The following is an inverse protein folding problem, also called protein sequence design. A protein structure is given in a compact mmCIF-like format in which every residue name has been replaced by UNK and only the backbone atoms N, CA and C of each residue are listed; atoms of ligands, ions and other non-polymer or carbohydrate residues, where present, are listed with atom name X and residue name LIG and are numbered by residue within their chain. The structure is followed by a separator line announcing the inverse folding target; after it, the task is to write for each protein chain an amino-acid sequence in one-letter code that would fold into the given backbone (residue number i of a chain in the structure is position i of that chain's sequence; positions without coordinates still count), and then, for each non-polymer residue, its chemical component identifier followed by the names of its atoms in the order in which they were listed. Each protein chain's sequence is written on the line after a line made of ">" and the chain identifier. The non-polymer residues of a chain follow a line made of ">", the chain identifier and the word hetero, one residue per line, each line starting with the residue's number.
data_IF_930744398272
#
_entry.id   IF_930744398272
#
_cell.length_a   1.000
_cell.length_b   1.000
_cell.length_c   1.000
_cell.angle_alpha   90.00
_cell.angle_beta   90.00
_cell.angle_gamma   90.00
#
_symmetry.space_group_name_H-M   'P 1'
#
loop_
_entity.id
_entity.type
_entity.pdbx_description
1 polymer ?
#
# COMPACT_ATOMS: atom_id res chain seq x y z
N UNK A 1 15.94 -82.63 16.32
CA UNK A 1 17.01 -82.46 15.19
C UNK A 1 16.85 -81.34 13.87
N UNK A 2 18.23 -80.83 13.86
CA UNK A 2 18.88 -81.20 12.61
C UNK A 2 18.28 -79.85 11.79
N UNK A 3 19.06 -78.10 11.43
CA UNK A 3 20.37 -78.30 11.58
C UNK A 3 20.39 -77.17 10.23
N UNK A 4 21.48 -76.00 10.77
CA UNK A 4 22.40 -75.53 10.10
C UNK A 4 21.86 -74.91 8.08
N UNK A 5 22.83 -74.38 8.30
CA UNK A 5 23.42 -72.80 8.11
C UNK A 5 23.43 -71.36 7.43
N UNK A 6 23.80 -70.44 7.73
CA UNK A 6 24.47 -69.59 7.35
C UNK A 6 24.56 -69.37 5.85
N UNK A 7 24.79 -67.98 5.33
CA UNK A 7 25.77 -66.80 5.20
C UNK A 7 25.30 -65.54 4.88
N UNK A 8 25.61 -64.81 5.08
CA UNK A 8 26.49 -63.59 4.39
C UNK A 8 25.70 -62.87 2.95
N UNK A 9 26.44 -61.48 3.47
CA UNK A 9 26.67 -60.98 2.74
C UNK A 9 26.36 -59.67 1.90
N UNK A 10 26.95 -58.51 2.53
CA UNK A 10 27.32 -57.34 1.56
C UNK A 10 25.93 -55.92 1.60
N UNK A 11 26.63 -55.55 2.61
CA UNK A 11 26.58 -53.85 2.31
C UNK A 11 26.13 -52.87 0.74
N UNK A 12 25.25 -52.49 0.96
CA UNK A 12 24.85 -51.46 -0.08
C UNK A 12 24.69 -50.13 0.63
N UNK A 13 25.40 -49.41 0.60
CA UNK A 13 25.22 -47.72 0.88
C UNK A 13 24.82 -47.37 -0.62
N UNK A 14 23.20 -47.03 -0.09
CA UNK A 14 22.71 -46.67 -0.99
C UNK A 14 22.37 -44.74 -0.20
N UNK A 15 23.26 -44.04 -1.81
CA UNK A 15 23.53 -42.57 -1.57
C UNK A 15 22.61 -41.56 -1.43
N UNK A 16 22.02 -41.35 -0.34
CA UNK A 16 21.23 -39.67 -0.10
C UNK A 16 21.45 -38.82 -1.18
N UNK A 17 20.79 -38.68 -1.91
CA UNK A 17 21.23 -37.71 -3.19
C UNK A 17 20.05 -36.25 -2.21
N UNK A 18 20.99 -35.46 -1.55
CA UNK A 18 20.91 -33.95 -1.06
C UNK A 18 20.25 -33.40 -2.38
N UNK A 19 18.79 -33.55 -2.53
CA UNK A 19 17.99 -32.95 -3.00
C UNK A 19 18.42 -31.30 -2.59
N UNK A 20 18.88 -30.59 -3.15
CA UNK A 20 18.95 -28.88 -2.90
C UNK A 20 17.86 -28.35 -3.44
N UNK A 21 16.81 -28.10 -2.36
CA UNK A 21 15.91 -27.05 -2.72
C UNK A 21 15.93 -25.82 -3.35
N UNK A 22 15.14 -25.68 -4.59
CA UNK A 22 15.14 -24.54 -4.93
C UNK A 22 15.21 -23.35 -3.93
N UNK A 23 16.63 -22.31 -3.93
CA UNK A 23 16.61 -20.99 -3.32
C UNK A 23 15.50 -19.96 -4.17
N UNK A 24 14.55 -20.19 -3.75
CA UNK A 24 13.57 -18.65 -4.22
C UNK A 24 14.20 -17.36 -3.78
N UNK A 25 14.95 -16.87 -4.68
CA UNK A 25 15.78 -15.68 -4.62
C UNK A 25 14.93 -14.53 -5.23
N UNK A 26 13.75 -14.55 -4.36
CA UNK A 26 13.49 -13.09 -4.66
C UNK A 26 14.14 -11.94 -3.46
N UNK A 27 15.76 -12.26 -3.28
CA UNK A 27 16.54 -11.00 -3.07
C UNK A 27 16.01 -9.74 -4.09
N UNK A 28 14.50 -8.55 -3.01
CA UNK A 28 15.37 -7.65 -3.49
C UNK A 28 16.22 -6.67 -3.35
N UNK A 29 17.23 -6.45 -4.62
CA UNK A 29 18.28 -6.13 -4.46
C UNK A 29 17.84 -4.30 -3.47
N UNK A 30 18.10 -4.23 -2.21
CA UNK A 30 18.05 -3.05 -1.71
C UNK A 30 19.29 -2.15 -2.72
N UNK A 31 18.77 -1.46 -3.56
CA UNK A 31 19.24 -0.18 -4.12
C UNK A 31 19.48 0.27 -2.82
N UNK A 32 20.98 0.65 -2.31
CA UNK A 32 20.94 1.67 -1.10
C UNK A 32 20.55 2.60 -1.99
N UNK A 33 19.72 3.72 -1.75
CA UNK A 33 19.17 5.09 -2.18
C UNK A 33 19.69 6.11 -1.24
N UNK A 34 20.78 7.12 -1.17
CA UNK A 34 21.39 7.82 -0.62
C UNK A 34 20.43 8.49 0.57
N UNK A 35 20.34 8.80 1.44
CA UNK A 35 19.45 9.48 2.15
C UNK A 35 19.12 10.58 1.76
N UNK A 36 17.57 10.72 2.18
CA UNK A 36 17.63 12.33 2.16
C UNK A 36 18.41 13.45 2.73
N UNK A 37 18.60 14.42 1.94
CA UNK A 37 19.64 15.39 3.00
C UNK A 37 18.44 17.01 3.48
N UNK A 38 19.00 17.78 4.44
CA UNK A 38 18.03 18.38 4.58
C UNK A 38 17.73 19.32 3.48
N UNK A 39 18.10 19.98 2.41
CA UNK A 39 17.31 20.40 1.56
C UNK A 39 16.29 19.73 0.28
N UNK A 40 16.39 18.12 0.50
CA UNK A 40 15.77 16.90 -0.12
C UNK A 40 13.98 17.59 0.73
N UNK A 41 14.24 17.40 2.05
CA UNK A 41 13.48 17.56 3.46
C UNK A 41 12.78 18.89 3.15
N UNK A 42 13.49 20.15 2.94
CA UNK A 42 12.61 21.73 2.75
C UNK A 42 11.71 21.72 1.64
N UNK A 43 12.76 20.72 0.37
CA UNK A 43 11.84 20.99 -0.85
C UNK A 43 10.57 20.14 -0.59
N UNK A 44 10.50 18.60 0.05
CA UNK A 44 9.65 18.36 0.17
C UNK A 44 8.11 18.59 0.96
N UNK A 45 9.02 19.56 2.45
CA UNK A 45 7.67 20.30 3.27
C UNK A 45 6.89 21.45 2.33
N UNK A 46 8.00 21.89 1.62
CA UNK A 46 7.38 23.36 0.65
C UNK A 46 6.37 22.66 -0.08
N UNK A 47 6.67 21.57 -0.63
CA UNK A 47 5.88 21.07 -1.75
C UNK A 47 4.61 20.20 -1.50
N UNK A 48 4.80 20.09 -0.11
CA UNK A 48 3.64 19.60 0.50
C UNK A 48 2.32 20.63 0.65
N UNK A 49 3.38 21.65 0.97
CA UNK A 49 2.43 23.32 1.60
C UNK A 49 1.53 23.29 -0.07
N UNK A 50 2.20 23.62 -0.69
CA UNK A 50 1.96 23.96 -2.44
C UNK A 50 3.00 23.12 -3.61
N UNK A 51 2.17 22.57 -3.79
CA UNK A 51 2.41 21.64 -5.09
C UNK A 51 2.86 22.17 -6.43
N UNK A 52 2.14 23.76 -6.49
CA UNK A 52 2.59 24.59 -7.58
C UNK A 52 3.15 25.59 -7.49
N UNK A 53 3.82 25.24 -6.30
CA UNK A 53 5.20 27.17 -6.03
C UNK A 53 6.22 26.71 -7.13
N UNK A 54 6.00 27.78 -7.94
CA UNK A 54 7.49 28.37 -9.18
C UNK A 54 8.69 28.04 -8.45
N UNK A 55 9.52 27.23 -9.69
CA UNK A 55 10.74 26.63 -9.19
C UNK A 55 11.93 27.23 -9.00
N UNK A 56 11.53 28.80 -9.25
CA UNK A 56 12.60 29.98 -8.45
C UNK A 56 12.42 30.30 -7.08
N UNK A 57 11.00 30.39 -7.14
CA UNK A 57 11.01 30.46 -5.69
C UNK A 57 10.92 29.30 -4.74
N UNK A 58 11.05 28.32 -4.88
CA UNK A 58 11.28 26.93 -4.11
C UNK A 58 12.75 27.35 -3.87
N UNK A 59 13.65 27.28 -5.46
CA UNK A 59 15.28 27.22 -5.25
C UNK A 59 15.34 28.54 -4.33
N UNK A 60 15.14 29.98 -4.45
CA UNK A 60 15.08 30.78 -3.39
C UNK A 60 15.36 30.19 -1.73
N UNK A 61 14.09 29.72 -1.18
CA UNK A 61 13.54 29.35 -0.26
C UNK A 61 14.58 27.72 0.18
N UNK A 62 15.39 27.44 -0.54
CA UNK A 62 16.01 26.29 -0.37
C UNK A 62 17.60 26.68 -0.70
N UNK A 63 17.78 28.18 -0.78
CA UNK A 63 19.32 28.63 -0.62
C UNK A 63 20.21 28.03 -2.19
N UNK A 64 19.11 27.43 -3.30
CA UNK A 64 20.28 26.74 -4.09
C UNK A 64 19.62 27.34 -5.50
N UNK A 65 20.58 27.35 -6.55
CA UNK A 65 20.08 27.33 -7.84
C UNK A 65 18.90 26.66 -8.51
N UNK A 66 18.10 27.48 -9.40
CA UNK A 66 16.63 27.18 -9.98
C UNK A 66 17.47 26.01 -10.54
N UNK A 67 17.96 25.27 -11.57
CA UNK A 67 18.72 23.88 -12.83
C UNK A 67 19.09 23.46 -10.60
N UNK A 68 19.64 23.31 -9.82
CA UNK A 68 20.07 22.65 -8.89
C UNK A 68 18.52 21.82 -8.25
N UNK A 69 17.59 22.54 -7.94
CA UNK A 69 16.56 23.04 -7.40
C UNK A 69 15.62 21.49 -8.21
N UNK A 70 15.57 22.07 -9.83
CA UNK A 70 14.44 20.64 -10.96
C UNK A 70 15.53 19.66 -10.81
N UNK A 71 16.91 19.78 -11.06
CA UNK A 71 17.18 18.69 -10.40
C UNK A 71 17.34 17.26 -9.60
N UNK A 72 16.61 17.73 -8.33
CA UNK A 72 16.09 17.76 -6.89
C UNK A 72 15.17 16.88 -6.93
N UNK A 73 14.33 17.82 -7.64
CA UNK A 73 12.85 17.23 -7.68
C UNK A 73 12.22 16.25 -8.65
N UNK A 74 13.36 16.02 -9.58
CA UNK A 74 13.68 15.05 -10.44
C UNK A 74 13.87 13.99 -9.89
N UNK A 75 15.01 14.04 -9.47
CA UNK A 75 15.66 12.72 -8.70
C UNK A 75 14.83 12.00 -7.68
N UNK A 76 13.97 13.20 -6.72
CA UNK A 76 13.44 12.75 -5.86
C UNK A 76 11.51 11.84 -6.25
N UNK A 77 11.21 12.29 -7.61
CA UNK A 77 10.14 11.69 -8.31
C UNK A 77 10.81 10.54 -8.97
N UNK A 78 11.91 10.55 -9.40
CA UNK A 78 12.58 9.10 -10.02
C UNK A 78 12.31 7.92 -9.13
N UNK A 79 13.20 8.68 -8.05
CA UNK A 79 13.28 7.44 -6.64
C UNK A 79 11.88 7.35 -5.61
N UNK A 80 10.83 7.61 -6.18
CA UNK A 80 9.34 7.53 -5.85
C UNK A 80 9.05 8.04 -4.60
N UNK A 81 9.96 8.61 -3.99
CA UNK A 81 9.81 9.86 -2.88
C UNK A 81 8.39 10.76 -3.18
N UNK A 82 8.66 11.66 -4.50
CA UNK A 82 7.43 12.40 -4.50
C UNK A 82 6.87 11.28 -5.36
N UNK A 83 5.19 11.27 -5.19
CA UNK A 83 4.56 9.72 -5.89
C UNK A 83 3.58 10.83 -6.82
N UNK A 84 3.64 12.02 -7.11
CA UNK A 84 2.87 13.05 -7.65
C UNK A 84 2.36 14.04 -6.93
N UNK A 85 1.75 14.65 -8.05
CA UNK A 85 1.41 16.33 -7.60
C UNK A 85 -0.44 16.11 -7.87
N UNK A 86 -0.99 16.58 -6.99
CA UNK A 86 -2.22 16.28 -6.98
C UNK A 86 -3.45 17.77 -6.51
N UNK A 87 -4.49 17.79 -7.01
CA UNK A 87 -5.12 18.77 -6.06
C UNK A 87 -5.88 17.69 -4.74
N UNK A 88 -5.98 18.71 -3.66
CA UNK A 88 -7.01 18.07 -2.57
C UNK A 88 -7.87 18.71 -2.80
N UNK A 89 -9.23 18.29 -3.14
CA UNK A 89 -10.75 18.42 -3.50
C UNK A 89 -11.56 18.51 -2.32
N UNK A 90 -12.69 19.37 -2.24
CA UNK A 90 -13.19 18.90 -0.72
C UNK A 90 -14.53 17.98 -1.78
N UNK A 91 -14.55 16.76 -1.22
CA UNK A 91 -15.70 15.69 -1.77
C UNK A 91 -17.08 16.01 -1.68
N UNK A 92 -17.46 17.06 -0.26
CA UNK A 92 -18.84 17.67 0.03
C UNK A 92 -19.10 18.85 -1.78
N UNK A 93 -17.94 19.71 -1.99
CA UNK A 93 -18.28 20.64 -2.84
C UNK A 93 -17.90 20.17 -4.00
N UNK A 94 -17.65 18.87 -4.26
CA UNK A 94 -17.60 18.40 -5.84
C UNK A 94 -19.25 16.96 -5.56
N UNK A 95 -20.13 17.15 -4.37
CA UNK A 95 -21.43 16.58 -4.73
C UNK A 95 -21.15 15.40 -3.71
N UNK A 96 -20.16 14.84 -3.30
CA UNK A 96 -20.31 13.65 -2.03
C UNK A 96 -20.08 13.85 -0.49
N UNK A 97 -20.99 14.61 -0.13
CA UNK A 97 -20.86 14.99 1.53
C UNK A 97 -20.72 14.25 2.21
N UNK A 98 -21.38 13.24 1.99
CA UNK A 98 -21.15 11.90 3.26
C UNK A 98 -20.16 11.39 2.30
N UNK A 99 -19.27 11.37 4.13
CA UNK A 99 -17.83 10.46 4.54
C UNK A 99 -17.88 9.41 5.01
N UNK A 100 -17.78 8.39 4.43
CA UNK A 100 -17.79 7.10 6.35
C UNK A 100 -16.34 6.09 5.38
N UNK A 101 -16.14 5.68 6.83
CA UNK A 101 -14.68 4.83 7.01
C UNK A 101 -15.40 3.42 7.40
N UNK A 102 -15.39 2.79 6.15
CA UNK A 102 -16.28 1.09 5.99
C UNK A 102 -15.06 0.38 6.32
N UNK A 103 -15.00 -0.28 7.98
CA UNK A 103 -14.01 -1.38 8.06
C UNK A 103 -14.50 -2.86 7.39
N UNK A 104 -13.23 -3.21 7.44
CA UNK A 104 -13.21 -4.75 5.59
C UNK A 104 -12.92 -5.84 6.57
N UNK A 105 -13.34 -6.75 7.31
CA UNK A 105 -12.56 -8.29 7.48
C UNK A 105 -13.02 -9.60 6.30
N UNK A 106 -11.49 -9.98 5.85
CA UNK A 106 -11.75 -10.85 4.71
C UNK A 106 -11.87 -12.37 5.55
N UNK A 107 -12.38 -13.10 4.82
CA UNK A 107 -12.36 -14.93 4.85
C UNK A 107 -11.38 -15.09 5.39
N UNK A 108 -10.80 -15.71 5.95
CA UNK A 108 -9.40 -16.61 6.31
C UNK A 108 -9.35 -17.57 5.18
N UNK A 109 -9.84 -18.29 4.37
CA UNK A 109 -9.71 -18.49 3.25
C UNK A 109 -9.10 -17.37 1.69
N UNK A 110 -9.10 -16.81 1.96
CA UNK A 110 -9.39 -15.34 1.16
C UNK A 110 -7.89 -14.37 1.58
N UNK A 111 -7.26 -14.84 2.51
CA UNK A 111 -6.08 -14.02 2.61
C UNK A 111 -4.75 -13.90 1.75
N UNK A 112 -4.79 -14.80 1.20
CA UNK A 112 -4.03 -14.70 -0.31
C UNK A 112 -3.93 -13.97 -1.09
N UNK A 113 -5.12 -13.42 -1.39
CA UNK A 113 -5.65 -12.24 -2.40
C UNK A 113 -5.34 -10.87 -1.34
N UNK A 114 -5.17 -10.77 -0.96
CA UNK A 114 -5.39 -9.06 0.32
C UNK A 114 -4.59 -8.40 -0.80
N UNK A 115 -3.45 -8.30 -1.22
CA UNK A 115 -2.83 -7.24 -2.16
C UNK A 115 -3.67 -6.99 -3.71
N UNK A 116 -4.41 -7.75 -4.23
CA UNK A 116 -4.74 -7.89 -5.51
C UNK A 116 -6.62 -7.19 -5.23
N UNK A 117 -6.85 -7.37 -3.24
CA UNK A 117 -8.43 -6.83 -3.30
C UNK A 117 -8.20 -5.13 -2.98
N UNK A 118 -6.91 -5.01 -2.45
CA UNK A 118 -6.22 -3.87 -2.35
C UNK A 118 -6.46 -2.59 -3.28
N UNK A 119 -5.49 -3.28 -4.77
CA UNK A 119 -5.80 -2.87 -5.71
C UNK A 119 -7.43 -2.36 -6.57
N UNK A 120 -8.10 -3.64 -6.46
CA UNK A 120 -9.57 -3.27 -6.62
C UNK A 120 -10.18 -2.67 -5.80
N UNK A 121 -10.19 -2.73 -4.68
CA UNK A 121 -10.56 -0.96 -4.06
C UNK A 121 -10.08 0.45 -4.31
N UNK A 122 -9.02 0.56 -4.74
CA UNK A 122 -8.74 1.58 -4.98
C UNK A 122 -9.11 2.13 -6.72
N UNK A 123 -9.51 1.36 -6.90
CA UNK A 123 -10.58 1.94 -8.26
C UNK A 123 -11.88 2.10 -8.43
N UNK A 124 -12.14 1.99 -7.04
CA UNK A 124 -14.15 1.65 -7.28
C UNK A 124 -14.13 3.22 -7.01
N UNK A 125 -15.34 3.51 -7.51
CA UNK A 125 -15.91 5.05 -7.64
C UNK A 125 -16.56 5.58 -6.04
N UNK A 126 -15.82 6.84 -5.83
CA UNK A 126 -16.24 7.28 -4.70
C UNK A 126 -15.15 7.23 -3.60
N UNK A 127 -14.43 5.75 -3.55
CA UNK A 127 -13.19 5.66 -2.50
C UNK A 127 -12.43 6.58 -2.76
N UNK A 128 -11.79 7.28 -1.45
CA UNK A 128 -10.75 8.22 -1.51
C UNK A 128 -9.54 7.49 -1.08
N UNK A 129 -9.36 6.89 -0.13
CA UNK A 129 -8.21 6.09 0.31
C UNK A 129 -8.88 4.42 0.75
N UNK A 130 -7.95 3.64 0.74
CA UNK A 130 -8.16 2.40 1.15
C UNK A 130 -6.52 2.12 1.71
N UNK A 131 -7.00 0.81 2.61
CA UNK A 131 -5.65 0.57 3.65
C UNK A 131 -5.65 -0.81 4.08
N UNK A 132 -4.14 -1.31 3.84
CA UNK A 132 -4.51 -3.12 4.45
C UNK A 132 -4.15 -2.66 5.76
N UNK A 133 -4.56 -3.21 6.13
CA UNK A 133 -4.33 -2.93 8.34
C UNK A 133 -3.60 -4.52 8.93
N UNK A 134 -2.97 -4.38 9.66
CA UNK A 134 -2.39 -5.59 10.64
C UNK A 134 -3.39 -5.31 12.09
N UNK A 135 -4.18 -6.32 12.01
CA UNK A 135 -5.23 -6.35 13.36
C UNK A 135 -6.59 -7.09 13.00
N UNK A 136 -7.49 -6.33 13.54
CA UNK A 136 -9.14 -6.96 13.76
C UNK A 136 -9.63 -7.11 12.87
N UNK A 137 -9.61 -5.88 11.63
CA UNK A 137 -10.27 -5.74 10.41
C UNK A 137 -8.65 -5.80 9.41
N UNK A 138 -8.79 -6.18 8.17
CA UNK A 138 -7.58 -6.56 7.40
C UNK A 138 -7.59 -5.30 6.07
N UNK A 139 -9.19 -3.86 6.28
CA UNK A 139 -9.09 -3.04 5.22
C UNK A 139 -9.92 -2.00 6.15
N UNK A 140 -9.60 -1.00 6.15
CA UNK A 140 -10.17 0.75 6.45
C UNK A 140 -10.38 0.96 4.59
N UNK A 141 -11.47 1.46 3.99
CA UNK A 141 -11.44 2.00 3.02
C UNK A 141 -12.55 3.03 2.76
N UNK A 142 -12.20 4.50 2.71
CA UNK A 142 -12.59 5.91 2.99
C UNK A 142 -13.23 6.11 1.82
N UNK A 143 -14.79 6.07 1.84
CA UNK A 143 -15.68 6.28 0.81
C UNK A 143 -16.20 7.50 1.28
N UNK A 144 -16.43 8.41 -0.29
CA UNK A 144 -17.09 9.55 -0.39
C UNK A 144 -18.49 9.16 -1.55
N UNK A 145 -19.80 9.75 -0.73
CA UNK A 145 -21.23 9.25 -1.42
C UNK A 145 -22.13 10.52 -1.72
N UNK A 146 -23.29 10.39 -2.25
CA UNK A 146 -23.74 11.84 -2.30
C UNK A 146 -25.06 11.51 -1.02
N UNK A 147 -25.33 10.32 -0.69
CA UNK A 147 -26.39 10.31 0.13
C UNK A 147 -26.16 8.76 1.40
N UNK A 148 -27.16 8.61 1.71
CA UNK A 148 -26.87 7.26 2.44
C UNK A 148 -27.43 6.01 1.94
N UNK A 149 -28.39 6.52 0.60
CA UNK A 149 -28.60 5.44 -0.45
C UNK A 149 -27.49 4.61 -1.50
N UNK A 150 -26.98 5.98 -1.44
CA UNK A 150 -25.64 5.54 -2.51
C UNK A 150 -24.26 4.99 -1.50
N UNK A 151 -24.35 5.39 -0.26
CA UNK A 151 -23.41 4.80 0.45
C UNK A 151 -23.85 2.90 0.75
N UNK A 152 -24.61 3.19 1.18
CA UNK A 152 -24.97 1.51 1.06
C UNK A 152 -25.32 0.80 0.08
N UNK A 153 -25.66 1.17 -1.12
CA UNK A 153 -25.42 0.77 -2.71
C UNK A 153 -24.14 0.30 -2.22
N UNK A 154 -23.15 1.34 -2.73
CA UNK A 154 -21.76 1.14 -2.30
C UNK A 154 -21.27 -0.25 -1.78
N UNK A 155 -21.36 -0.02 -0.28
CA UNK A 155 -20.90 -1.23 0.85
C UNK A 155 -21.96 -2.72 -0.12
N UNK A 156 -22.90 -3.01 -0.43
CA UNK A 156 -23.21 -3.89 -0.57
C UNK A 156 -23.02 -4.23 -2.20
N UNK A 157 -23.05 -3.74 -2.79
CA UNK A 157 -22.38 -4.45 -3.80
C UNK A 157 -20.97 -4.25 -4.06
N UNK A 158 -20.13 -3.98 -3.53
CA UNK A 158 -18.66 -3.80 -3.70
C UNK A 158 -18.30 -4.48 -2.64
N UNK A 159 -18.47 -4.98 -1.52
CA UNK A 159 -18.03 -5.34 -0.34
C UNK A 159 -18.75 -6.28 0.41
N UNK A 160 -19.94 -6.03 0.98
CA UNK A 160 -20.73 -6.99 1.59
C UNK A 160 -21.37 -8.24 0.03
N UNK A 161 -20.93 -8.09 -0.87
CA UNK A 161 -22.07 -9.27 -1.99
C UNK A 161 -20.50 -9.94 -2.28
N UNK A 162 -19.47 -9.17 -1.79
CA UNK A 162 -17.90 -9.93 -2.14
C UNK A 162 -17.49 -11.45 -1.19
N UNK A 163 -17.73 -12.62 -2.10
CA UNK A 163 -17.81 -13.63 -1.36
C UNK A 163 -16.16 -13.93 -0.01
N UNK A 164 -15.28 -13.12 -0.49
CA UNK A 164 -14.42 -13.02 0.02
C UNK A 164 -14.20 -12.15 1.49
N UNK A 165 -15.21 -11.87 1.46
CA UNK A 165 -15.57 -10.44 2.99
C UNK A 165 -16.59 -10.97 4.08
N UNK A 166 -15.88 -11.15 4.94
CA UNK A 166 -16.47 -11.96 6.16
C UNK A 166 -17.26 -10.99 7.04
N UNK A 167 -17.39 -9.96 6.70
CA UNK A 167 -17.68 -8.57 7.53
C UNK A 167 -17.30 -6.88 7.19
N UNK A 168 -17.93 -6.41 7.32
CA UNK A 168 -18.40 -5.49 7.23
C UNK A 168 -19.00 -4.15 8.31
N UNK A 169 -18.02 -3.18 8.50
CA UNK A 169 -18.74 -2.22 9.41
C UNK A 169 -18.73 -1.01 8.90
N UNK A 170 -19.92 -0.22 8.83
CA UNK A 170 -19.57 1.56 8.31
C UNK A 170 -19.93 2.77 9.43
N UNK A 171 -18.47 3.05 9.83
CA UNK A 171 -18.64 4.38 10.41
C UNK A 171 -18.93 5.77 10.03
N UNK A 172 -19.82 6.30 9.63
CA UNK A 172 -19.72 7.85 9.27
C UNK A 172 -18.47 8.72 9.88
N UNK A 173 -17.99 9.72 9.32
CA UNK A 173 -17.17 10.80 9.25
C UNK A 173 -18.08 11.73 9.62
N UNK A 174 -18.18 12.43 10.78
CA UNK A 174 -18.96 13.35 10.65
C UNK A 174 -17.32 14.99 10.80
N UNK A 175 -16.17 14.45 11.21
CA UNK A 175 -15.27 15.56 10.86
C UNK A 175 -14.14 15.04 10.30
N UNK A 176 -13.15 15.28 9.79
CA UNK A 176 -11.64 14.93 9.46
C UNK A 176 -11.02 16.38 9.61
N UNK A 177 -10.10 16.31 9.68
CA UNK A 177 -8.70 17.07 9.64
C UNK A 177 -7.20 16.99 9.04
N UNK A 178 -6.99 17.72 7.82
CA UNK A 178 -6.07 16.80 7.78
C UNK A 178 -4.78 17.53 7.92
N UNK A 179 -3.64 17.28 8.07
CA UNK A 179 -2.11 18.03 7.98
C UNK A 179 -1.67 18.87 6.92
N UNK A 180 -1.56 19.78 6.77
CA UNK A 180 -1.08 20.28 5.10
C UNK A 180 0.27 19.95 4.74
N UNK A 181 1.22 19.70 5.95
CA UNK A 181 2.90 19.29 6.07
C UNK A 181 2.95 17.85 6.18
N UNK A 182 4.11 17.79 5.34
CA UNK A 182 4.83 16.19 5.76
C UNK A 182 5.81 16.76 6.59
N UNK A 183 5.90 15.95 8.17
CA UNK A 183 6.38 15.88 8.75
C UNK A 183 5.58 15.47 10.48
#
# INVERSE_FOLDING_TARGET
>A
MSSRSSESGRSGAGRSKNVRAPRSGLERRTVERPPLDDIDHLLLEELSIDARIPNNALAAKAGIAPSTCLTRIRALRERGVIRGFHADIDPALAGRPLQAMVAVRIQPTARSRLTPFLGHLSTLPGVLNAFLLGGTYDFFVHVAAPDSTALNAFVVEHLSSNPDVALTETNLIFQHTRSPRFG
#
